data_IF_929821082019
#
_entry.id   IF_929821082019
#
_cell.length_a   1.000
_cell.length_b   1.000
_cell.length_c   1.000
_cell.angle_alpha   90.00
_cell.angle_beta   90.00
_cell.angle_gamma   90.00
#
_symmetry.space_group_name_H-M   'P 1'
#
loop_
_entity.id
_entity.type
_entity.pdbx_description
1 polymer ?
#
# COMPACT_ATOMS: atom_id res chain seq x y z
N UNK A 1 16.60 -2.68 -23.68
CA UNK A 1 17.76 -2.17 -23.03
C UNK A 1 17.30 -2.63 -21.68
N UNK A 2 18.61 -3.50 -21.51
CA UNK A 2 18.59 -4.46 -20.28
C UNK A 2 19.40 -3.58 -19.07
N UNK A 3 18.59 -3.41 -17.90
CA UNK A 3 18.37 -2.92 -16.15
C UNK A 3 19.84 -3.70 -16.04
N UNK A 4 20.81 -2.50 -15.39
CA UNK A 4 21.94 -3.34 -14.94
C UNK A 4 21.40 -3.17 -13.33
N UNK A 5 22.18 -4.07 -13.00
CA UNK A 5 21.64 -4.31 -11.31
C UNK A 5 22.96 -3.49 -10.44
N UNK A 6 21.61 -2.60 -10.04
CA UNK A 6 22.38 -1.10 -9.00
C UNK A 6 23.39 -2.09 -7.58
N UNK A 7 22.97 -2.75 -6.90
CA UNK A 7 23.66 -3.63 -6.13
C UNK A 7 23.29 -4.55 -5.39
N UNK A 8 24.22 -5.38 -4.49
CA UNK A 8 23.80 -6.67 -4.02
C UNK A 8 24.56 -6.57 -2.63
N UNK A 9 23.45 -6.86 -1.86
CA UNK A 9 22.91 -7.14 -0.35
C UNK A 9 22.91 -8.10 0.24
N UNK A 10 23.91 -9.32 0.55
CA UNK A 10 23.49 -10.39 1.83
C UNK A 10 23.35 -11.25 1.15
N UNK A 11 23.02 -12.71 1.63
CA UNK A 11 23.35 -13.83 1.23
C UNK A 11 21.61 -14.47 0.45
N UNK A 12 20.78 -13.69 0.48
CA UNK A 12 19.90 -13.73 -0.22
C UNK A 12 19.65 -12.61 -1.79
N UNK A 13 19.78 -13.31 -2.41
CA UNK A 13 20.53 -12.02 -3.98
C UNK A 13 18.95 -11.71 -3.95
N UNK A 14 19.17 -10.54 -3.30
CA UNK A 14 18.02 -9.17 -3.45
C UNK A 14 19.07 -8.30 -4.30
N UNK A 15 18.31 -8.43 -5.66
CA UNK A 15 18.71 -7.45 -6.68
C UNK A 15 17.86 -6.23 -6.66
N UNK A 16 18.77 -5.05 -6.37
CA UNK A 16 17.84 -3.63 -6.41
C UNK A 16 18.08 -3.60 -8.81
N UNK A 17 16.67 -2.99 -8.86
CA UNK A 17 16.61 -2.82 -10.38
C UNK A 17 16.01 -1.64 -10.30
N UNK A 18 16.35 -0.92 -11.30
CA UNK A 18 15.57 0.23 -11.87
C UNK A 18 15.27 0.00 -13.22
N UNK A 19 13.83 0.99 -13.47
CA UNK A 19 13.23 1.28 -14.51
C UNK A 19 12.69 2.38 -14.81
N UNK A 20 12.41 2.49 -15.99
CA UNK A 20 11.82 4.20 -16.74
C UNK A 20 10.70 4.11 -17.16
N UNK A 21 9.94 5.17 -16.90
CA UNK A 21 8.42 4.93 -17.52
C UNK A 21 8.41 6.28 -17.52
N UNK A 22 8.34 6.92 -18.76
CA UNK A 22 8.59 8.36 -19.21
C UNK A 22 9.52 8.85 -18.73
N UNK A 23 10.01 9.80 -17.97
CA UNK A 23 10.96 10.54 -17.52
C UNK A 23 11.33 10.09 -16.33
N UNK A 24 10.49 9.18 -15.50
CA UNK A 24 10.78 9.29 -14.18
C UNK A 24 11.71 7.81 -13.76
N UNK A 25 12.39 7.67 -13.21
CA UNK A 25 12.56 6.22 -12.71
C UNK A 25 12.21 5.83 -11.65
N UNK A 26 11.99 4.25 -11.93
CA UNK A 26 11.19 3.11 -10.34
C UNK A 26 12.39 2.67 -10.24
N UNK A 27 12.34 2.24 -8.88
CA UNK A 27 13.32 1.37 -7.95
C UNK A 27 12.45 0.38 -7.32
N UNK A 28 12.91 -1.06 -8.19
CA UNK A 28 12.49 -2.58 -7.26
C UNK A 28 13.24 -3.50 -7.12
N UNK A 29 13.08 -4.17 -6.12
CA UNK A 29 13.28 -5.69 -5.65
C UNK A 29 12.72 -6.59 -6.48
N UNK A 30 13.54 -7.69 -6.78
CA UNK A 30 13.21 -8.82 -7.62
C UNK A 30 13.48 -9.93 -6.56
N UNK A 31 12.59 -10.85 -6.03
CA UNK A 31 13.04 -11.70 -4.93
C UNK A 31 12.87 -13.02 -6.09
N UNK A 32 13.48 -13.90 -6.47
CA UNK A 32 12.79 -15.04 -7.24
C UNK A 32 11.78 -16.49 -6.75
N UNK A 33 11.78 -16.90 -7.38
CA UNK A 33 10.66 -17.92 -7.19
C UNK A 33 9.86 -18.92 -8.37
N UNK A 34 9.07 -19.60 -8.27
CA UNK A 34 8.54 -20.64 -8.43
C UNK A 34 7.72 -20.14 -9.92
N UNK A 35 7.22 -20.99 -10.80
CA UNK A 35 6.29 -20.80 -11.91
C UNK A 35 4.47 -20.09 -11.84
N UNK A 36 4.53 -19.84 -10.15
CA UNK A 36 3.34 -19.29 -10.36
C UNK A 36 3.06 -17.84 -10.32
N UNK A 37 1.78 -17.11 -10.28
CA UNK A 37 1.77 -16.03 -10.56
C UNK A 37 2.72 -14.79 -9.59
N UNK A 38 3.52 -14.02 -9.82
CA UNK A 38 4.39 -13.29 -8.99
C UNK A 38 3.29 -12.42 -7.91
N UNK A 39 3.92 -12.06 -6.63
CA UNK A 39 3.29 -11.13 -6.08
C UNK A 39 3.95 -9.69 -6.43
N UNK A 40 3.27 -9.31 -6.42
CA UNK A 40 3.48 -7.12 -6.93
C UNK A 40 2.99 -6.50 -5.65
N UNK A 41 3.91 -6.11 -4.78
CA UNK A 41 3.99 -5.81 -3.69
C UNK A 41 3.33 -3.96 -4.01
N UNK A 42 2.15 -3.58 -3.30
CA UNK A 42 2.56 -2.06 -2.77
C UNK A 42 2.37 -1.61 -1.87
N UNK A 43 2.93 -1.01 -1.24
CA UNK A 43 3.57 -0.45 -0.13
C UNK A 43 2.54 0.91 0.37
N UNK A 44 2.16 0.89 1.75
CA UNK A 44 1.54 2.01 2.19
C UNK A 44 2.19 3.37 1.91
N UNK A 45 1.14 4.43 2.00
CA UNK A 45 1.72 6.13 1.39
C UNK A 45 1.64 6.96 3.03
N UNK A 46 2.31 7.22 3.46
CA UNK A 46 3.19 7.75 4.91
C UNK A 46 4.09 8.87 5.14
N UNK A 47 4.41 9.40 5.81
CA UNK A 47 5.86 9.88 6.28
C UNK A 47 6.81 8.68 6.31
N UNK A 48 7.28 8.40 5.39
CA UNK A 48 8.39 7.55 5.17
C UNK A 48 8.50 6.01 4.80
N UNK A 49 7.17 5.63 4.35
CA UNK A 49 6.81 4.61 4.09
C UNK A 49 7.30 4.56 2.54
N UNK A 50 7.77 3.28 2.26
CA UNK A 50 8.33 2.94 0.94
C UNK A 50 8.41 1.24 0.74
N UNK A 51 8.97 0.71 -0.80
CA UNK A 51 8.91 -0.76 -0.34
C UNK A 51 9.56 -1.54 0.59
N UNK A 52 10.34 -0.94 1.89
CA UNK A 52 11.23 -1.10 2.78
C UNK A 52 10.40 -2.23 4.18
N UNK A 53 8.81 -1.38 3.88
CA UNK A 53 7.60 -1.55 4.38
C UNK A 53 7.51 -3.12 4.44
N UNK A 54 7.43 -3.61 3.31
CA UNK A 54 7.13 -5.25 2.95
C UNK A 54 8.40 -6.38 3.11
N UNK A 55 9.81 -5.64 3.78
CA UNK A 55 10.98 -6.58 4.35
C UNK A 55 10.13 -7.70 5.12
N UNK A 56 9.69 -7.50 6.66
CA UNK A 56 9.40 -8.77 7.45
C UNK A 56 8.54 -9.30 6.41
N UNK A 57 7.79 -9.10 5.49
CA UNK A 57 7.12 -10.19 4.99
C UNK A 57 7.85 -10.84 4.23
N UNK A 58 8.56 -10.10 3.07
CA UNK A 58 9.58 -11.01 2.28
C UNK A 58 10.40 -11.67 3.14
N UNK A 59 10.74 -11.69 4.02
CA UNK A 59 11.87 -12.75 4.94
C UNK A 59 10.42 -13.81 5.49
N UNK A 60 9.15 -13.48 6.17
CA UNK A 60 8.11 -14.69 6.38
C UNK A 60 7.84 -15.65 4.94
N UNK A 61 7.77 -15.05 4.05
CA UNK A 61 7.21 -15.49 2.74
C UNK A 61 8.66 -16.82 2.15
N UNK A 62 9.84 -16.32 2.19
CA UNK A 62 11.21 -16.87 2.11
C UNK A 62 11.09 -18.28 3.09
N UNK A 63 10.77 -18.02 4.44
CA UNK A 63 10.95 -19.19 4.93
C UNK A 63 9.79 -20.13 4.94
N UNK A 64 8.56 -19.70 4.49
CA UNK A 64 7.37 -20.97 3.93
C UNK A 64 7.84 -21.61 2.79
N UNK A 65 8.74 -21.45 2.13
CA UNK A 65 9.57 -22.27 0.95
C UNK A 65 8.63 -21.56 -0.57
N UNK A 66 8.06 -20.20 -0.50
CA UNK A 66 7.29 -19.71 -1.29
C UNK A 66 7.36 -20.43 -2.84
N UNK A 67 6.45 -20.27 -3.24
CA UNK A 67 5.99 -20.53 -4.52
C UNK A 67 6.18 -20.01 -5.46
N UNK A 68 6.31 -18.52 -5.07
CA UNK A 68 5.83 -17.19 -5.86
C UNK A 68 7.04 -16.19 -6.14
N UNK A 69 7.26 -15.84 -7.13
CA UNK A 69 8.64 -14.71 -7.24
C UNK A 69 7.71 -13.25 -6.33
N UNK A 70 8.56 -12.23 -6.62
CA UNK A 70 8.18 -11.08 -5.55
C UNK A 70 8.47 -9.72 -6.34
N UNK A 71 7.64 -8.89 -6.75
CA UNK A 71 8.51 -7.94 -7.16
C UNK A 71 7.66 -6.68 -6.25
N UNK A 72 8.95 -6.32 -5.64
CA UNK A 72 8.45 -5.32 -4.55
C UNK A 72 9.31 -3.68 -5.12
N UNK A 73 8.30 -2.49 -5.92
CA UNK A 73 8.61 -1.53 -5.64
C UNK A 73 8.22 -0.23 -4.75
N UNK A 74 9.01 0.91 -5.35
CA UNK A 74 8.99 2.02 -4.90
C UNK A 74 7.61 2.72 -5.65
N UNK A 75 6.87 3.08 -5.34
CA UNK A 75 6.11 4.00 -6.08
C UNK A 75 6.47 5.31 -6.49
N UNK A 76 6.43 5.99 -7.79
CA UNK A 76 6.76 7.21 -8.16
C UNK A 76 6.59 8.13 -6.51
N UNK A 77 7.50 9.23 -6.36
CA UNK A 77 6.94 10.23 -5.55
C UNK A 77 7.53 9.24 -3.50
N UNK A 78 8.17 8.32 -3.69
CA UNK A 78 8.86 6.91 -2.64
C UNK A 78 9.49 6.36 -2.79
N UNK A 79 10.27 6.46 -1.30
CA UNK A 79 11.27 5.81 -1.05
C UNK A 79 12.88 6.10 -2.40
N UNK A 80 13.20 5.20 -2.74
CA UNK A 80 14.37 5.47 -3.97
C UNK A 80 13.90 5.69 -5.33
N UNK A 81 12.47 5.19 -5.64
CA UNK A 81 11.89 6.52 -6.96
C UNK A 81 11.71 7.91 -7.02
N UNK A 82 11.76 8.16 -8.51
CA UNK A 82 11.92 9.92 -8.94
C UNK A 82 10.64 10.36 -7.88
N UNK A 83 11.22 11.95 -7.41
CA UNK A 83 10.54 12.23 -6.22
C UNK A 83 10.28 13.68 -7.00
N UNK A 84 9.26 13.65 -8.13
CA UNK A 84 8.53 15.50 -8.86
C UNK A 84 7.78 15.80 -8.04
N UNK A 85 7.95 17.28 -8.06
CA UNK A 85 6.91 18.27 -7.04
C UNK A 85 5.76 18.39 -7.66
N UNK A 86 5.05 17.35 -7.59
CA UNK A 86 3.95 17.33 -8.46
C UNK A 86 2.71 16.58 -7.38
N UNK A 87 1.78 17.26 -7.59
CA UNK A 87 0.70 15.91 -7.00
C UNK A 87 0.04 14.66 -7.87
N UNK A 88 0.72 13.12 -6.88
CA UNK A 88 0.30 11.87 -7.00
C UNK A 88 -1.29 11.38 -6.79
N UNK A 89 -1.70 10.81 -8.24
CA UNK A 89 -3.14 10.31 -8.56
C UNK A 89 -3.24 9.15 -8.14
N UNK A 90 -3.97 8.32 -7.66
CA UNK A 90 -4.51 7.35 -7.96
C UNK A 90 -4.04 6.43 -9.46
N UNK A 91 -4.30 7.42 -10.47
CA UNK A 91 -4.38 7.17 -11.80
C UNK A 91 -2.65 6.89 -12.02
N UNK A 92 -1.53 7.94 -11.56
CA UNK A 92 -0.46 7.48 -12.06
C UNK A 92 0.44 6.78 -11.63
N UNK A 93 0.26 6.13 -10.71
CA UNK A 93 0.33 5.10 -9.77
C UNK A 93 0.10 3.78 -10.50
N UNK A 94 -1.53 3.91 -10.79
CA UNK A 94 -1.46 2.95 -11.54
C UNK A 94 -1.56 2.64 -12.94
N UNK A 95 -1.00 3.66 -14.10
CA UNK A 95 0.21 3.90 -15.03
C UNK A 95 1.08 2.88 -14.72
N UNK A 96 2.25 3.51 -13.35
CA UNK A 96 3.42 2.80 -13.05
C UNK A 96 3.63 1.84 -13.16
N UNK A 97 2.49 1.11 -12.52
CA UNK A 97 1.86 -0.10 -12.33
C UNK A 97 1.52 -1.21 -13.45
N UNK A 98 1.27 -0.41 -14.59
CA UNK A 98 0.48 -1.14 -15.61
C UNK A 98 1.72 -0.99 -16.56
N UNK A 99 2.33 -0.16 -16.50
CA UNK A 99 3.70 -0.01 -17.11
C UNK A 99 5.37 -1.50 -17.01
N UNK A 100 4.48 -1.26 -15.25
CA UNK A 100 6.03 -2.29 -14.89
C UNK A 100 5.56 -3.86 -15.30
N UNK A 101 4.01 -3.98 -15.12
CA UNK A 101 3.36 -5.51 -15.57
C UNK A 101 4.02 -6.27 -16.76
N UNK A 102 3.69 -4.87 -17.66
CA UNK A 102 3.43 -4.97 -19.63
C UNK A 102 5.33 -5.00 -19.88
N UNK A 103 5.89 -4.22 -19.14
CA UNK A 103 7.35 -4.30 -19.98
C UNK A 103 8.36 -4.94 -18.88
N UNK A 104 8.13 -5.05 -17.44
CA UNK A 104 9.20 -5.69 -16.36
C UNK A 104 9.00 -7.12 -16.07
N UNK A 105 7.90 -6.94 -15.36
CA UNK A 105 7.32 -8.21 -15.07
C UNK A 105 6.74 -9.52 -15.98
N UNK A 106 6.43 -9.04 -17.08
CA UNK A 106 6.04 -9.39 -18.13
C UNK A 106 5.53 -11.19 -18.23
N UNK A 107 4.40 -11.36 -16.36
CA UNK A 107 3.65 -12.64 -16.34
C UNK A 107 2.78 -12.08 -15.29
N UNK A 108 1.67 -13.12 -15.17
CA UNK A 108 0.82 -13.05 -14.23
C UNK A 108 1.16 -12.48 -12.67
N UNK A 109 0.46 -11.27 -12.38
CA UNK A 109 0.63 -11.25 -11.14
C UNK A 109 -0.39 -11.46 -10.36
N UNK A 110 -0.09 -11.24 -8.80
CA UNK A 110 -0.83 -10.93 -7.82
C UNK A 110 -0.75 -9.88 -7.19
N UNK A 111 -2.09 -8.74 -7.08
CA UNK A 111 -1.54 -7.66 -6.53
C UNK A 111 -1.87 -7.51 -5.05
N UNK A 112 -0.89 -7.29 -3.85
CA UNK A 112 -1.15 -7.22 -2.51
C UNK A 112 -0.81 -6.11 -2.17
N UNK A 113 -1.71 -5.56 -1.81
CA UNK A 113 -2.32 -3.94 -1.62
C UNK A 113 -2.38 -3.21 -0.12
N UNK A 114 -1.39 -2.67 0.43
CA UNK A 114 -1.97 -2.04 2.15
C UNK A 114 -2.89 -1.09 2.25
N UNK A 115 -3.39 -1.11 2.64
CA UNK A 115 -4.32 0.60 2.93
C UNK A 115 -4.56 1.23 2.08
N UNK A 116 -4.66 2.26 1.88
CA UNK A 116 -5.41 3.85 1.43
C UNK A 116 -4.81 3.53 -0.48
N UNK A 117 -4.08 2.80 -0.44
CA UNK A 117 -3.32 2.41 -1.84
C UNK A 117 -4.69 1.67 -2.85
N UNK A 118 -5.49 0.49 -1.70
CA UNK A 118 -6.89 0.27 -2.54
C UNK A 118 -7.07 1.09 -4.25
N UNK A 119 -7.51 2.32 -3.93
CA UNK A 119 -8.02 3.20 -5.11
C UNK A 119 -6.36 3.15 -6.69
N UNK A 120 -5.56 3.10 -5.98
CA UNK A 120 -4.76 2.35 -7.11
C UNK A 120 -4.79 1.09 -7.91
N UNK A 121 -4.95 -0.02 -6.91
CA UNK A 121 -5.52 -1.02 -7.50
C UNK A 121 -6.63 -1.11 -8.69
N UNK A 122 -7.69 -0.64 -8.39
CA UNK A 122 -9.29 -0.07 -8.42
C UNK A 122 -8.76 0.60 -9.93
N UNK A 123 -8.21 1.38 -10.29
CA UNK A 123 -7.23 2.40 -11.64
C UNK A 123 -7.09 1.54 -12.06
N UNK A 124 -5.95 0.59 -11.81
CA UNK A 124 -5.50 -0.46 -12.79
C UNK A 124 -6.06 -1.48 -13.63
N UNK A 125 -7.35 -2.40 -12.29
CA UNK A 125 -8.18 -3.37 -12.66
C UNK A 125 -9.02 -2.41 -14.09
N UNK A 126 -9.13 -1.27 -14.20
CA UNK A 126 -10.14 -0.62 -14.96
C UNK A 126 -9.00 -0.65 -16.42
N UNK A 127 -7.65 -1.06 -16.66
CA UNK A 127 -6.99 -0.34 -17.52
C UNK A 127 -6.84 -1.92 -18.15
N UNK A 128 -5.96 -1.74 -19.28
CA UNK A 128 -6.18 -3.06 -20.09
C UNK A 128 -5.27 -4.34 -19.54
N UNK A 129 -3.80 -3.49 -18.80
CA UNK A 129 -3.34 -4.13 -17.80
C UNK A 129 -3.82 -5.43 -17.12
N UNK A 130 -4.96 -5.44 -16.68
CA UNK A 130 -5.65 -5.83 -15.80
C UNK A 130 -5.72 -7.56 -16.33
N UNK A 131 -5.50 -7.77 -17.66
CA UNK A 131 -5.41 -9.25 -17.98
C UNK A 131 -4.32 -9.70 -17.21
N UNK A 132 -2.95 -9.21 -17.22
CA UNK A 132 -1.86 -9.64 -16.36
C UNK A 132 -2.27 -9.80 -14.61
N UNK A 133 -3.22 -9.05 -14.14
CA UNK A 133 -3.47 -9.53 -13.09
C UNK A 133 -4.41 -11.05 -12.23
N UNK A 134 -3.96 -11.81 -11.81
CA UNK A 134 -4.59 -12.69 -11.63
C UNK A 134 -5.41 -12.98 -10.20
N UNK A 135 -5.61 -11.84 -9.61
CA UNK A 135 -5.72 -11.73 -8.04
C UNK A 135 -5.22 -10.47 -7.41
N UNK A 136 -5.79 -9.94 -6.15
CA UNK A 136 -6.03 -9.34 -5.61
C UNK A 136 -6.05 -9.65 -4.20
N UNK A 137 -4.88 -9.62 -3.19
CA UNK A 137 -4.73 -9.50 -1.44
C UNK A 137 -4.97 -7.77 -1.18
N UNK A 138 -5.52 -7.47 -0.18
CA UNK A 138 -5.93 -6.09 0.28
C UNK A 138 -5.95 -6.35 1.95
N UNK A 139 -4.87 -5.64 2.16
CA UNK A 139 -4.93 -5.46 3.42
C UNK A 139 -4.95 -4.69 4.21
N UNK A 140 -5.84 -4.20 5.74
CA UNK A 140 -6.14 -3.27 5.84
C UNK A 140 -6.80 -2.13 4.95
N UNK A 141 -7.54 -2.00 4.02
CA UNK A 141 -8.15 -1.09 3.42
C UNK A 141 -9.23 -0.50 4.49
N UNK A 142 -8.99 1.17 3.86
CA UNK A 142 -9.54 1.72 4.45
C UNK A 142 -11.38 1.56 4.67
N UNK A 143 -11.95 2.38 5.90
CA UNK A 143 -13.31 2.44 5.76
C UNK A 143 -14.26 2.30 4.49
N UNK A 144 -15.29 1.59 4.17
CA UNK A 144 -16.00 1.81 3.26
C UNK A 144 -16.00 3.05 2.58
N UNK A 145 -16.71 4.18 3.32
CA UNK A 145 -17.45 5.29 3.06
C UNK A 145 -16.46 6.22 2.57
N UNK A 146 -15.37 6.11 2.93
CA UNK A 146 -14.00 6.18 2.37
C UNK A 146 -13.37 6.17 0.46
N UNK A 147 -14.39 4.73 0.47
CA UNK A 147 -14.16 4.63 -0.94
C UNK A 147 -15.33 4.71 -1.84
N UNK A 148 -16.54 5.08 -1.10
CA UNK A 148 -17.82 5.21 -1.98
C UNK A 148 -18.31 6.85 -1.82
N UNK A 149 -17.57 7.75 -1.24
CA UNK A 149 -17.38 9.16 -1.29
C UNK A 149 -16.58 10.06 -1.69
N UNK A 150 -16.62 11.20 -2.86
CA UNK A 150 -15.98 11.77 -3.34
C UNK A 150 -15.74 12.73 -2.71
N UNK A 151 -14.75 13.19 -2.45
CA UNK A 151 -14.36 14.96 -2.34
C UNK A 151 -14.61 15.90 -3.22
N UNK A 152 -15.31 16.88 -2.57
CA UNK A 152 -14.89 17.97 -3.80
C UNK A 152 -14.02 18.15 -4.58
N UNK A 153 -13.82 18.39 -5.60
CA UNK A 153 -12.48 18.70 -5.95
C UNK A 153 -11.73 20.03 -5.33
N UNK A 154 -12.70 21.33 -5.45
CA UNK A 154 -12.02 22.58 -5.02
C UNK A 154 -11.34 22.07 -3.35
N UNK A 155 -12.29 21.54 -2.66
CA UNK A 155 -11.55 21.45 -1.12
C UNK A 155 -9.98 20.26 -1.70
N UNK A 156 -9.94 19.18 -2.62
CA UNK A 156 -8.42 18.77 -2.62
C UNK A 156 -7.78 19.93 -3.28
N UNK A 157 -7.79 20.85 -4.20
CA UNK A 157 -7.09 21.48 -4.89
C UNK A 157 -6.88 22.66 -3.60
N UNK A 158 -7.83 23.06 -2.78
CA UNK A 158 -7.34 24.35 -1.79
C UNK A 158 -6.31 23.02 -0.68
N UNK A 159 -6.82 22.43 -0.29
CA UNK A 159 -5.80 21.42 0.64
C UNK A 159 -4.71 21.32 -0.11
N UNK A 160 -4.40 20.78 -1.45
CA UNK A 160 -3.20 20.80 -2.33
C UNK A 160 -2.26 22.08 -1.93
N UNK A 161 -2.79 23.11 -2.49
CA UNK A 161 -2.32 24.16 -2.32
C UNK A 161 -1.82 24.86 -0.99
N UNK A 162 -2.49 24.47 0.11
CA UNK A 162 -1.83 24.66 1.52
C UNK A 162 -0.86 23.55 1.89
N UNK A 163 -0.68 22.53 1.65
CA UNK A 163 0.57 21.48 1.76
C UNK A 163 1.40 21.48 0.60
N UNK A 164 1.18 22.11 -0.59
CA UNK A 164 2.76 22.45 -1.38
C UNK A 164 3.28 23.42 -1.12
N UNK A 165 2.91 24.48 -0.61
CA UNK A 165 3.27 25.91 0.11
C UNK A 165 4.29 25.67 1.29
N UNK A 166 5.26 27.15 1.50
CA UNK A 166 5.96 27.21 3.08
C UNK A 166 5.84 26.51 4.05
N UNK A 167 4.27 26.44 4.27
CA UNK A 167 3.45 25.83 5.42
C UNK A 167 3.72 24.27 5.73
N UNK A 168 3.45 23.53 4.31
CA UNK A 168 3.69 22.31 4.41
C UNK A 168 4.97 21.70 4.47
N UNK A 169 6.08 22.72 3.75
CA UNK A 169 7.68 22.33 4.01
C UNK A 169 7.80 22.49 5.83
N UNK A 170 7.19 23.46 6.49
CA UNK A 170 7.22 23.15 8.14
C UNK A 170 6.41 22.17 8.46
N UNK A 171 5.61 22.02 8.14
CA UNK A 171 4.23 20.63 8.65
C UNK A 171 5.75 19.36 8.28
N UNK A 172 5.69 19.05 7.17
CA UNK A 172 6.37 17.56 6.77
C UNK A 172 7.80 17.54 7.38
N UNK A 173 8.58 18.96 8.30
CA UNK A 173 10.09 18.84 8.52
C UNK A 173 9.42 18.60 10.30
N UNK A 174 8.18 18.64 10.81
CA UNK A 174 7.84 18.34 11.89
C UNK A 174 7.41 17.35 11.90
N UNK A 175 6.69 16.94 11.19
CA UNK A 175 6.03 15.09 11.20
C UNK A 175 7.08 13.99 10.76
N UNK A 176 8.17 14.36 10.24
CA UNK A 176 9.56 13.18 10.11
C UNK A 176 10.19 13.23 11.48
N UNK A 177 10.14 13.63 12.18
CA UNK A 177 10.97 13.50 13.84
C UNK A 177 10.46 12.47 14.51
N UNK A 178 11.24 12.14 14.67
CA UNK A 178 11.21 10.58 15.58
C UNK A 178 9.70 10.22 16.45
N UNK A 179 10.11 11.34 17.39
CA UNK A 179 8.78 11.60 18.46
C UNK A 179 7.30 11.46 17.73
N UNK A 180 7.21 12.43 16.62
CA UNK A 180 5.90 12.09 15.74
C UNK A 180 5.54 10.93 15.55
N UNK A 181 6.66 10.59 14.44
CA UNK A 181 6.38 8.90 13.89
C UNK A 181 6.36 8.54 14.61
N UNK A 182 6.95 7.80 15.95
CA UNK A 182 6.98 6.86 16.87
C UNK A 182 5.20 7.09 17.38
N UNK A 183 4.89 8.30 18.07
CA UNK A 183 3.28 8.58 18.35
C UNK A 183 2.66 8.47 17.64
N UNK A 184 2.32 8.95 15.94
CA UNK A 184 1.64 8.50 15.30
C UNK A 184 1.28 6.93 15.13
N UNK A 185 2.13 6.35 14.88
CA UNK A 185 2.54 4.52 14.60
C UNK A 185 1.74 4.15 15.84
N UNK A 186 2.27 4.38 17.20
CA UNK A 186 1.00 3.82 18.40
C UNK A 186 -0.27 4.16 18.58
N UNK A 187 -0.47 5.44 17.80
CA UNK A 187 -1.91 5.53 18.25
C UNK A 187 -2.62 4.87 17.03
N UNK A 188 -2.01 5.09 15.83
CA UNK A 188 -2.80 4.79 14.34
C UNK A 188 -2.99 3.43 13.87
N UNK A 189 -1.56 3.25 13.78
CA UNK A 189 -1.21 2.47 12.86
C UNK A 189 -1.20 0.40 13.60
N UNK A 190 -0.47 0.62 15.01
CA UNK A 190 0.00 -0.35 15.42
C UNK A 190 -1.46 -0.58 16.73
N UNK A 191 -1.68 -1.93 16.84
CA UNK A 191 -2.59 -2.53 18.50
C UNK A 191 -1.62 -1.99 19.57
N UNK A 192 -0.35 -2.61 19.31
CA UNK A 192 0.53 -2.54 20.79
C UNK A 192 1.76 -1.64 20.49
N UNK A 193 1.92 -0.85 21.17
CA UNK A 193 2.62 0.74 21.40
C UNK A 193 4.08 -0.53 21.04
N UNK A 194 4.15 -1.18 21.62
CA UNK A 194 5.96 -2.15 21.71
C UNK A 194 6.35 -2.71 20.87
N UNK A 195 5.44 -2.79 19.52
CA UNK A 195 5.60 -3.54 18.55
C UNK A 195 6.06 -2.21 17.65
N UNK A 196 6.39 -0.78 18.02
CA UNK A 196 6.78 0.16 17.05
C UNK A 196 8.38 -0.03 17.93
N UNK A 197 8.86 -0.54 17.38
CA UNK A 197 10.39 -0.52 17.55
C UNK A 197 11.27 0.41 16.82
N UNK A 198 12.79 0.09 16.88
CA UNK A 198 13.39 0.52 16.40
C UNK A 198 13.79 0.57 15.02
N UNK A 199 13.38 -0.83 14.27
CA UNK A 199 13.93 -1.04 13.03
C UNK A 199 12.44 -0.49 12.29
N UNK A 200 11.14 -0.21 12.66
CA UNK A 200 10.48 0.71 12.04
C UNK A 200 10.36 2.41 11.90
N UNK A 201 10.87 2.34 12.90
CA UNK A 201 11.25 3.71 12.74
C UNK A 201 12.39 4.15 12.03
N UNK A 202 13.51 3.36 11.93
CA UNK A 202 14.67 3.45 11.09
C UNK A 202 14.44 3.75 9.41
N UNK A 203 13.27 2.36 9.18
CA UNK A 203 12.44 2.06 7.85
C UNK A 203 11.59 3.89 7.62
N UNK A 204 11.30 4.61 8.60
CA UNK A 204 10.24 5.79 8.00
C UNK A 204 11.43 6.48 8.24
N UNK A 205 12.17 6.83 8.33
CA UNK A 205 13.82 7.79 8.47
C UNK A 205 14.31 7.87 7.20
N UNK A 206 14.71 6.49 6.50
CA UNK A 206 15.25 6.15 5.55
C UNK A 206 14.59 6.66 4.37
N UNK A 207 12.73 6.31 4.67
CA UNK A 207 12.32 6.93 3.56
C UNK A 207 11.80 8.09 3.38
N UNK A 208 11.61 8.96 4.85
CA UNK A 208 11.74 10.36 4.77
C UNK A 208 12.65 11.08 4.47
N UNK A 209 13.79 10.66 4.40
CA UNK A 209 15.36 11.71 4.40
C UNK A 209 15.24 12.48 3.32
N UNK A 210 14.71 12.37 2.36
CA UNK A 210 14.28 13.10 0.99
C UNK A 210 12.77 14.16 1.08
N UNK A 211 13.25 15.51 1.02
CA UNK A 211 12.01 16.27 1.83
C UNK A 211 11.18 16.21 0.24
N UNK A 212 11.28 15.48 -0.59
CA UNK A 212 10.27 15.83 -2.16
C UNK A 212 9.97 14.47 -1.56
N UNK A 213 9.67 13.39 -1.14
CA UNK A 213 8.92 12.73 -0.59
C UNK A 213 7.67 13.19 -0.26
N UNK A 214 7.61 14.37 0.50
CA UNK A 214 6.34 14.64 0.89
C UNK A 214 5.07 15.00 -0.45
N UNK A 215 5.66 15.33 -1.34
CA UNK A 215 4.58 15.73 -2.44
C UNK A 215 3.22 14.31 -2.69
N UNK A 216 4.45 13.22 -3.15
CA UNK A 216 2.97 11.79 -2.76
C UNK A 216 2.44 11.39 -1.43
N UNK A 217 3.50 12.19 -0.04
CA UNK A 217 2.47 12.58 1.15
C UNK A 217 0.71 13.36 1.26
N UNK A 218 1.48 14.82 1.07
CA UNK A 218 0.84 16.03 0.82
C UNK A 218 -0.50 15.26 -0.65
N UNK A 219 -0.05 14.43 -1.57
CA UNK A 219 -1.29 14.14 -2.27
C UNK A 219 -2.40 13.43 -1.74
N UNK A 220 -2.01 12.56 -0.86
CA UNK A 220 -2.58 11.63 -0.10
C UNK A 220 -3.75 12.50 0.99
N UNK A 221 -3.17 13.44 1.88
CA UNK A 221 -3.42 14.24 2.54
C UNK A 221 -4.48 15.26 1.86
N UNK A 222 -4.22 15.65 0.37
CA UNK A 222 -5.02 16.28 0.31
C UNK A 222 -6.58 15.82 -0.37
N UNK A 223 -6.31 14.39 -0.89
CA UNK A 223 -7.38 13.61 -0.77
C UNK A 223 -7.87 13.11 -2.67
N UNK A 224 -6.58 13.20 -3.13
CA UNK A 224 -6.61 13.22 -4.32
C UNK A 224 -7.39 11.81 -4.54
N UNK A 225 -7.14 10.66 -3.61
CA UNK A 225 -7.71 9.64 -3.50
C UNK A 225 -9.19 8.96 -3.73
N UNK A 226 -9.82 9.97 -2.95
CA UNK A 226 -10.37 9.99 -2.18
C UNK A 226 -12.03 10.23 -3.36
N UNK A 227 -12.11 9.04 -4.12
CA UNK A 227 -13.46 9.56 -5.25
C UNK A 227 -14.56 8.24 -5.32
N UNK A 228 -15.60 8.25 -5.55
CA UNK A 228 -16.38 6.93 -5.71
C UNK A 228 -16.18 5.56 -6.44
N UNK A 229 -15.71 4.85 -5.99
CA UNK A 229 -14.94 3.40 -6.55
C UNK A 229 -16.04 2.36 -6.58
N UNK A 230 -17.34 2.61 -6.29
CA UNK A 230 -18.12 1.34 -5.96
C UNK A 230 -18.07 0.65 -7.16
N UNK A 231 -18.67 1.47 -7.99
CA UNK A 231 -18.98 0.97 -9.38
C UNK A 231 -17.82 0.52 -10.04
N UNK A 232 -16.43 0.93 -10.16
CA UNK A 232 -15.46 0.25 -10.66
C UNK A 232 -15.23 -1.46 -10.01
N UNK A 233 -14.98 -1.35 -8.50
CA UNK A 233 -14.96 -2.18 -7.53
C UNK A 233 -15.96 -3.73 -7.86
N UNK A 234 -17.09 -3.36 -8.17
CA UNK A 234 -18.24 -3.92 -8.74
C UNK A 234 -17.85 -4.82 -9.90
N UNK A 235 -17.27 -4.41 -10.69
CA UNK A 235 -16.62 -4.54 -12.14
C UNK A 235 -15.50 -5.77 -11.95
N UNK A 236 -14.61 -5.98 -11.01
CA UNK A 236 -13.83 -7.02 -10.94
C UNK A 236 -14.00 -7.83 -10.15
N UNK A 237 -13.52 -8.92 -11.58
CA UNK A 237 -14.17 -10.07 -11.52
C UNK A 237 -12.84 -11.63 -10.91
N UNK A 238 -11.55 -11.11 -10.99
CA UNK A 238 -10.61 -11.63 -10.49
C UNK A 238 -10.84 -12.02 -8.79
N UNK A 239 -10.26 -12.65 -8.57
CA UNK A 239 -10.34 -13.71 -7.06
C UNK A 239 -9.69 -12.43 -6.18
N UNK A 240 -10.72 -12.15 -5.03
CA UNK A 240 -9.83 -10.86 -4.00
C UNK A 240 -10.06 -11.75 -2.78
N UNK A 241 -8.64 -11.32 -1.99
CA UNK A 241 -8.44 -12.06 -0.52
C UNK A 241 -8.26 -10.57 0.49
N UNK A 242 -9.56 -10.57 0.72
CA UNK A 242 -9.57 -9.13 2.19
C UNK A 242 -9.15 -9.49 3.43
N UNK A 243 -8.21 -8.76 3.28
CA UNK A 243 -7.12 -9.19 5.23
C UNK A 243 -7.69 -8.10 6.04
N UNK A 244 -8.28 -8.15 7.47
CA UNK A 244 -8.47 -7.07 8.48
C UNK A 244 -7.70 -7.15 9.43
N UNK A 245 -7.18 -6.37 10.35
CA UNK A 245 -6.73 -6.31 11.61
C UNK A 245 -7.60 -6.60 12.60
N UNK A 246 -7.85 -7.36 13.53
CA UNK A 246 -8.60 -7.38 14.43
C UNK A 246 -9.15 -6.25 15.29
N UNK A 247 -8.41 -5.66 15.57
CA UNK A 247 -8.21 -4.04 16.14
C UNK A 247 -8.32 -2.63 15.15
N UNK A 248 -8.49 -3.50 14.06
CA UNK A 248 -8.86 -1.83 12.49
C UNK A 248 -9.33 -1.16 12.99
N UNK A 249 -9.14 0.44 12.75
CA UNK A 249 -9.65 1.60 13.03
C UNK A 249 -9.19 2.23 11.70
N UNK A 250 -10.27 3.58 11.74
CA UNK A 250 -10.35 4.50 10.43
C UNK A 250 -9.32 5.85 11.23
N UNK A 251 -8.20 5.99 10.49
CA UNK A 251 -7.25 6.77 10.80
C UNK A 251 -7.88 8.43 10.48
N UNK A 252 -9.15 8.40 9.88
CA UNK A 252 -9.93 9.46 9.37
C UNK A 252 -11.05 10.18 10.67
N UNK A 253 -10.82 10.76 11.43
CA UNK A 253 -11.45 11.13 12.58
C UNK A 253 -12.79 11.62 11.89
N UNK A 254 -13.34 12.27 11.04
CA UNK A 254 -14.88 12.33 10.49
C UNK A 254 -15.15 11.28 10.02
N UNK A 255 -14.86 10.13 9.34
CA UNK A 255 -15.58 9.02 9.19
C UNK A 255 -15.29 8.09 10.12
N UNK A 256 -14.44 8.01 11.37
CA UNK A 256 -14.51 7.61 12.64
C UNK A 256 -15.86 7.98 13.11
N UNK A 257 -16.17 8.81 13.12
CA UNK A 257 -17.50 9.94 13.49
C UNK A 257 -18.60 9.15 13.17
N UNK A 258 -18.77 8.43 12.03
CA UNK A 258 -20.01 8.80 10.90
C UNK A 258 -20.04 6.96 11.45
N UNK A 259 -19.10 6.07 11.76
CA UNK A 259 -18.92 4.72 11.50
C UNK A 259 -19.28 4.10 13.07
N UNK A 260 -19.63 5.38 13.99
CA UNK A 260 -19.97 5.21 15.28
C UNK A 260 -18.63 4.09 16.35
N UNK A 261 -17.60 4.31 15.98
CA UNK A 261 -16.29 3.28 16.67
C UNK A 261 -16.74 3.48 18.05
N UNK A 262 -17.92 3.72 18.92
CA UNK A 262 -17.96 3.58 20.59
C UNK A 262 -18.54 2.35 20.13
N UNK A 263 -18.51 1.42 19.69
CA UNK A 263 -19.52 0.14 19.65
C UNK A 263 -18.53 -0.68 19.58
N UNK A 264 -18.52 -2.05 20.34
CA UNK A 264 -17.07 -3.19 20.96
C UNK A 264 -16.23 -2.81 19.35
N UNK A 265 -15.28 -2.70 19.41
CA UNK A 265 -13.98 -3.21 18.13
C UNK A 265 -14.69 -4.02 17.02
N UNK A 266 -14.71 -5.02 17.94
CA UNK A 266 -14.66 -6.81 16.92
C UNK A 266 -16.11 -6.12 16.00
N UNK A 267 -17.08 -5.64 17.04
CA UNK A 267 -18.32 -5.61 15.48
C UNK A 267 -18.50 -4.86 14.56
N UNK A 268 -17.62 -3.58 15.07
CA UNK A 268 -16.42 -2.38 13.54
C UNK A 268 -15.94 -2.87 12.56
N UNK A 269 -15.38 -4.17 12.81
CA UNK A 269 -14.33 -4.85 12.08
C UNK A 269 -14.96 -6.20 11.07
N UNK A 270 -15.52 -6.35 12.21
CA UNK A 270 -16.76 -7.47 11.13
C UNK A 270 -17.14 -6.75 10.42
N UNK A 271 -18.30 -5.81 10.45
CA UNK A 271 -18.68 -4.61 9.32
C UNK A 271 -17.70 -4.68 8.26
N UNK A 272 -17.12 -3.90 8.70
CA UNK A 272 -15.90 -2.99 7.90
C UNK A 272 -15.66 -4.46 6.77
N UNK A 273 -15.36 -5.33 7.22
CA UNK A 273 -14.96 -6.45 6.38
C UNK A 273 -16.28 -7.18 5.56
N UNK A 274 -17.23 -6.69 5.99
CA UNK A 274 -18.65 -7.46 5.22
C UNK A 274 -18.49 -6.52 4.21
N UNK A 275 -18.40 -4.81 4.90
CA UNK A 275 -18.36 -3.72 3.56
C UNK A 275 -18.15 -4.16 2.39
N UNK A 276 -16.67 -4.67 2.69
CA UNK A 276 -16.25 -5.04 1.36
C UNK A 276 -16.67 -6.46 0.45
N UNK A 277 -16.58 -7.77 1.21
CA UNK A 277 -17.07 -8.55 1.11
C UNK A 277 -18.39 -8.50 0.05
N UNK A 278 -19.63 -7.38 0.49
CA UNK A 278 -21.00 -7.22 -0.19
C UNK A 278 -20.60 -6.77 -1.86
N UNK A 279 -19.52 -5.92 -1.99
CA UNK A 279 -19.17 -4.83 -3.25
C UNK A 279 -18.49 -6.03 -3.49
N UNK A 280 -17.24 -6.85 -3.69
CA UNK A 280 -16.28 -7.52 -4.72
C UNK A 280 -17.10 -8.67 -5.00
N UNK A 281 -17.72 -8.68 -6.25
CA UNK A 281 -18.05 -9.77 -6.85
C UNK A 281 -17.57 -11.32 -6.13
N UNK A 282 -16.40 -11.69 -6.10
CA UNK A 282 -15.66 -12.54 -5.61
C UNK A 282 -14.37 -12.67 -4.50
N UNK A 283 -15.02 -11.65 -3.47
CA UNK A 283 -14.64 -11.96 -2.64
C UNK A 283 -14.33 -12.61 -1.61
N UNK A 284 -13.24 -13.04 -1.00
CA UNK A 284 -13.15 -13.73 0.60
C UNK A 284 -12.01 -12.88 1.51
N UNK A 285 -12.92 -12.88 3.04
CA UNK A 285 -11.83 -12.34 3.99
C UNK A 285 -11.47 -12.99 5.09
N UNK A 286 -10.61 -12.02 5.69
CA UNK A 286 -10.04 -13.01 7.04
C UNK A 286 -9.74 -11.96 7.91
N UNK A 287 -10.09 -11.55 9.12
CA UNK A 287 -9.42 -10.96 10.30
C UNK A 287 -8.33 -11.50 10.66
N UNK A 288 -7.26 -11.17 10.84
CA UNK A 288 -5.96 -11.70 11.98
C UNK A 288 -5.54 -10.57 12.73
N UNK A 289 -4.46 -10.88 13.57
CA UNK A 289 -4.12 -10.07 15.05
C UNK A 289 -3.56 -8.99 14.68
N UNK A 290 -3.52 -7.62 15.07
CA UNK A 290 -2.91 -6.00 14.93
C UNK A 290 -4.18 -5.63 14.35
N UNK A 291 -3.74 -4.19 13.71
CA UNK A 291 -4.39 -3.03 13.57
C UNK A 291 -4.84 -2.52 12.57
N UNK A 292 -3.63 -1.72 11.71
CA UNK A 292 -3.93 -0.85 10.50
C UNK A 292 -2.78 -1.50 9.40
N UNK A 293 -1.53 -2.21 10.30
CA UNK A 293 -0.53 -2.96 8.95
C UNK A 293 -0.43 -4.23 9.52
N UNK A 294 -1.63 -5.25 8.92
CA UNK A 294 -1.46 -6.43 9.15
C UNK A 294 -0.16 -7.03 9.32
N UNK A 295 0.33 -6.75 7.60
CA UNK A 295 1.45 -7.40 6.98
C UNK A 295 2.90 -7.36 8.03
N UNK A 296 2.88 -6.52 8.56
CA UNK A 296 3.70 -5.73 9.46
C UNK A 296 3.62 -6.67 11.31
N UNK A 297 2.38 -5.93 11.70
CA UNK A 297 2.15 -6.50 12.94
C UNK A 297 2.05 -8.19 12.99
N UNK A 298 1.72 -8.63 12.18
CA UNK A 298 0.97 -10.31 12.02
C UNK A 298 1.80 -11.07 10.59
N UNK A 299 2.89 -10.50 10.50
CA UNK A 299 3.74 -10.77 9.28
C UNK A 299 3.69 -12.61 8.75
N UNK A 300 4.12 -13.22 10.01
CA UNK A 300 3.75 -14.50 9.66
C UNK A 300 2.56 -15.32 9.32
N UNK A 301 1.55 -14.73 9.97
CA UNK A 301 0.16 -15.05 9.77
C UNK A 301 -0.58 -14.85 8.42
N UNK A 302 -0.59 -13.25 8.23
CA UNK A 302 -0.45 -12.54 6.54
C UNK A 302 0.43 -13.57 5.71
N UNK A 303 1.48 -13.94 5.73
CA UNK A 303 2.31 -14.71 4.81
C UNK A 303 1.74 -16.08 4.80
N UNK A 304 1.16 -16.90 5.80
CA UNK A 304 -0.01 -17.90 5.23
C UNK A 304 -1.19 -17.72 4.42
N UNK A 305 -1.66 -16.75 4.88
CA UNK A 305 -2.80 -16.25 4.31
C UNK A 305 -3.27 -16.12 2.69
N UNK A 306 -1.56 -15.29 2.60
CA UNK A 306 -1.44 -15.30 1.09
C UNK A 306 -0.72 -16.25 0.32
N UNK A 307 -0.29 -17.10 1.23
CA UNK A 307 0.13 -18.61 0.44
C UNK A 307 -1.02 -19.12 0.32
N UNK A 308 -1.82 -19.42 0.84
CA UNK A 308 -2.71 -20.25 0.70
C UNK A 308 -4.28 -20.09 -0.23
N UNK A 309 -3.95 -18.40 -0.04
CA UNK A 309 -4.53 -17.72 -1.28
C UNK A 309 -4.05 -17.79 -3.14
N UNK A 310 -2.81 -18.04 -3.08
CA UNK A 310 -2.07 -17.86 -3.85
C UNK A 310 -2.44 -19.19 -4.91
N UNK A 311 -2.48 -20.18 -3.56
CA UNK A 311 -1.79 -21.93 -3.80
C UNK A 311 -3.77 -22.27 -4.35
N UNK A 312 -4.29 -21.69 -3.97
CA UNK A 312 -5.85 -22.06 -3.97
C UNK A 312 -6.81 -21.53 -5.44
N UNK A 313 -5.64 -20.58 -6.10
CA UNK A 313 -5.76 -20.08 -7.26
C UNK A 313 -5.80 -20.92 -8.92
#
# INVERSE_FOLDING_TARGET
MDSEPAIILGPAIIRLWIFTFGKSVGVYEAIPGGDSPALLLIHPIGVGLSRLFWDPFIQAWNKIGSPSPIYNLDLLGCGESDMTPQAYTPQDWADQLAYFIEQVAKRPVVLVVQGALLPVAVKLMDMAANEHVAGLVLSGPPAWPLMSTQTPPWKVNLAWQLLSSPFGNAFYRYARRSSFLKSFSERQLFENAEDVNNAWLEMLHKGSRDMDSRFAVFSFLAGFWRQDYSGAIARIQQPVMIVMGEAASTIDRKVAKQVDESAATNQNNQKRLQDYLDHFPRARGVSISGRNVPPYESTDEFAQVVNTFVTEM
#
